data_IF_143529979825
#
_entry.id   IF_143529979825
#
_cell.length_a   1.000
_cell.length_b   1.000
_cell.length_c   1.000
_cell.angle_alpha   90.00
_cell.angle_beta   90.00
_cell.angle_gamma   90.00
#
_symmetry.space_group_name_H-M   'P 1'
#
loop_
_entity.id
_entity.type
_entity.pdbx_description
1 polymer ?
#
# COMPACT_ATOMS: atom_id res chain seq x y z
N UNK A 1 16.91 5.37 17.35
CA UNK A 1 16.38 4.62 16.32
C UNK A 1 15.12 4.60 15.50
N UNK A 2 15.70 3.82 14.33
CA UNK A 2 15.12 4.26 13.46
C UNK A 2 13.58 3.98 13.56
N UNK A 3 12.66 4.70 12.86
CA UNK A 3 11.04 4.61 13.12
C UNK A 3 10.62 2.88 11.93
N UNK A 4 10.33 2.24 12.80
CA UNK A 4 9.56 0.96 12.05
C UNK A 4 8.82 1.16 10.98
N UNK A 5 9.14 -0.01 9.56
CA UNK A 5 8.54 0.39 8.28
C UNK A 5 7.23 0.08 8.65
N UNK A 6 6.50 1.01 8.48
CA UNK A 6 4.67 0.67 7.74
C UNK A 6 4.38 -0.34 7.36
N UNK A 7 5.18 -1.06 6.64
CA UNK A 7 4.56 -2.04 5.65
C UNK A 7 4.22 -3.33 6.34
N UNK A 8 4.57 -3.84 7.56
CA UNK A 8 3.50 -4.78 7.70
C UNK A 8 2.35 -4.74 8.46
N UNK A 9 2.06 -3.15 8.89
CA UNK A 9 0.88 -2.81 9.38
C UNK A 9 -0.17 -2.83 7.94
N UNK A 10 0.52 -1.97 6.98
CA UNK A 10 -0.24 -1.76 5.52
C UNK A 10 -0.63 -2.79 5.21
N UNK A 11 0.13 -3.79 5.21
CA UNK A 11 0.12 -5.17 4.26
C UNK A 11 -1.23 -5.49 4.75
N UNK A 12 -1.27 -5.74 6.17
CA UNK A 12 -2.56 -6.86 6.74
C UNK A 12 -4.04 -5.95 6.84
N UNK A 13 -3.70 -4.51 7.18
CA UNK A 13 -4.70 -3.91 6.84
C UNK A 13 -5.43 -3.90 5.52
N UNK A 14 -4.83 -3.92 3.80
CA UNK A 14 -5.03 -4.04 2.90
C UNK A 14 -5.72 -5.36 2.51
N UNK A 15 -5.07 -6.51 3.22
CA UNK A 15 -5.50 -7.76 3.13
C UNK A 15 -6.81 -8.13 3.72
N UNK A 16 -7.04 -7.33 4.76
CA UNK A 16 -8.08 -7.67 5.71
C UNK A 16 -9.51 -6.70 5.34
N UNK A 17 -9.20 -5.51 4.58
CA UNK A 17 -10.31 -4.92 3.80
C UNK A 17 -10.65 -5.35 2.29
N UNK A 18 -9.71 -6.28 1.72
CA UNK A 18 -9.84 -7.25 0.77
C UNK A 18 -10.56 -8.33 1.27
N UNK A 19 -10.83 -8.65 2.12
CA UNK A 19 -11.81 -9.96 3.14
C UNK A 19 -10.92 -11.14 2.34
N UNK A 20 -9.76 -11.35 2.40
CA UNK A 20 -9.00 -12.78 2.05
C UNK A 20 -8.27 -12.97 3.08
N UNK A 21 -7.45 -14.49 3.35
CA UNK A 21 -6.92 -14.79 4.24
C UNK A 21 -5.16 -14.51 3.81
N UNK A 22 -4.39 -14.66 4.67
CA UNK A 22 -3.21 -14.83 4.18
C UNK A 22 -2.62 -16.05 3.24
N UNK A 23 -3.52 -16.90 3.49
CA UNK A 23 -2.99 -17.95 2.53
C UNK A 23 -3.43 -17.50 0.96
N UNK A 24 -4.95 -17.47 1.17
CA UNK A 24 -5.08 -16.87 -0.10
C UNK A 24 -4.52 -15.40 -0.63
N UNK A 25 -3.82 -14.82 -0.09
CA UNK A 25 -3.35 -13.81 -0.46
C UNK A 25 -1.64 -14.43 -1.20
N UNK A 26 -0.85 -15.03 -0.45
CA UNK A 26 -0.25 -15.99 -1.02
C UNK A 26 -0.13 -16.59 -1.93
N UNK A 27 -1.26 -17.21 -2.13
CA UNK A 27 -1.42 -18.48 -3.28
C UNK A 27 -1.50 -17.32 -4.42
N UNK A 28 -2.28 -16.80 -4.62
CA UNK A 28 -2.33 -15.77 -5.96
C UNK A 28 -1.71 -15.03 -6.02
N UNK A 29 -0.77 -14.91 -5.26
CA UNK A 29 0.51 -13.98 -5.72
C UNK A 29 1.79 -15.02 -5.96
N UNK A 30 1.33 -16.54 -6.46
CA UNK A 30 1.85 -17.69 -6.71
C UNK A 30 2.94 -18.15 -5.36
N UNK A 31 2.79 -17.80 -4.61
CA UNK A 31 3.28 -19.04 -3.42
C UNK A 31 2.78 -20.45 -3.68
N UNK A 32 3.59 -21.29 -3.12
CA UNK A 32 2.63 -22.83 -3.39
C UNK A 32 2.23 -22.36 -1.93
N UNK A 33 1.02 -23.21 -1.75
CA UNK A 33 0.17 -23.51 -0.77
C UNK A 33 0.80 -24.09 0.45
N UNK A 34 1.46 -24.67 0.70
CA UNK A 34 2.21 -25.30 2.04
C UNK A 34 2.83 -24.21 2.34
N UNK A 35 3.22 -23.22 2.03
CA UNK A 35 4.00 -21.80 2.73
C UNK A 35 3.26 -20.95 2.47
N UNK A 36 2.27 -21.07 1.99
CA UNK A 36 1.60 -19.35 1.87
C UNK A 36 1.04 -18.74 2.75
N UNK A 37 0.34 -19.76 3.72
CA UNK A 37 0.24 -18.89 5.19
C UNK A 37 1.59 -18.08 5.83
N UNK A 38 1.96 -18.83 6.36
CA UNK A 38 3.42 -18.94 7.23
C UNK A 38 4.19 -17.52 6.78
N UNK A 39 4.76 -17.71 5.34
CA UNK A 39 5.64 -16.42 4.72
C UNK A 39 4.55 -15.58 4.74
N UNK A 40 3.55 -15.08 4.71
CA UNK A 40 2.64 -13.86 4.35
C UNK A 40 2.64 -13.42 6.14
N UNK A 41 2.47 -14.16 7.01
CA UNK A 41 2.17 -14.06 7.97
C UNK A 41 3.72 -13.55 8.72
N UNK A 42 5.16 -13.59 8.22
CA UNK A 42 6.11 -13.32 8.40
C UNK A 42 6.66 -11.84 8.11
N UNK A 43 5.55 -11.83 6.90
CA UNK A 43 5.61 -10.51 6.19
C UNK A 43 4.68 -9.37 7.06
N UNK A 44 4.06 -9.91 7.41
CA UNK A 44 2.76 -9.12 8.26
C UNK A 44 3.14 -8.54 10.18
N UNK A 45 4.02 -9.69 10.16
CA UNK A 45 5.04 -9.49 11.44
C UNK A 45 6.10 -8.93 11.36
N UNK A 46 6.48 -8.41 10.08
CA UNK A 46 7.82 -7.62 9.95
C UNK A 46 9.04 -8.77 10.23
N UNK A 47 8.59 -10.04 10.32
CA UNK A 47 10.23 -10.58 10.55
C UNK A 47 10.77 -10.74 9.21
N UNK A 48 10.22 -10.82 7.97
CA UNK A 48 10.87 -10.43 6.88
C UNK A 48 10.12 -9.60 5.81
N UNK A 49 11.25 -8.72 4.93
CA UNK A 49 10.44 -7.90 4.06
C UNK A 49 10.15 -8.76 2.82
N UNK A 50 9.57 -8.13 2.19
CA UNK A 50 9.09 -9.02 0.24
C UNK A 50 10.26 -7.94 -0.49
N UNK A 51 10.37 -8.92 -1.39
CA UNK A 51 10.64 -7.78 -2.37
C UNK A 51 10.15 -6.68 -3.53
N UNK A 52 10.84 -6.10 -4.04
CA UNK A 52 9.68 -5.05 -4.65
C UNK A 52 8.98 -5.75 -5.40
N UNK A 53 9.27 -6.80 -6.50
CA UNK A 53 8.10 -7.66 -7.40
C UNK A 53 7.63 -8.38 -6.64
N UNK A 54 7.40 -8.63 -4.97
CA UNK A 54 6.41 -9.17 -4.44
C UNK A 54 5.46 -8.13 -4.15
N UNK A 55 6.43 -7.21 -3.49
CA UNK A 55 5.38 -6.26 -3.49
C UNK A 55 4.25 -5.64 -4.42
N UNK A 56 4.57 -5.58 -5.46
CA UNK A 56 3.95 -4.91 -6.73
C UNK A 56 2.47 -6.53 -7.07
N UNK A 57 3.06 -7.56 -6.54
CA UNK A 57 1.90 -8.60 -6.96
C UNK A 57 0.85 -8.46 -5.85
N UNK A 58 1.30 -8.01 -4.44
CA UNK A 58 0.87 -7.57 -3.37
C UNK A 58 -0.16 -6.48 -3.81
N UNK A 59 0.07 -5.58 -4.48
CA UNK A 59 -0.52 -4.23 -4.40
C UNK A 59 -1.57 -4.27 -5.78
N UNK A 60 -1.03 -5.25 -6.64
CA UNK A 60 -2.16 -5.64 -7.64
C UNK A 60 -3.68 -6.42 -7.43
N UNK A 61 -2.79 -7.57 -6.40
CA UNK A 61 -4.14 -8.48 -5.49
C UNK A 61 -4.81 -7.41 -4.86
N UNK A 62 -4.42 -6.95 -4.31
CA UNK A 62 -5.16 -6.20 -3.02
C UNK A 62 -5.94 -4.93 -3.41
N UNK A 63 -5.71 -4.69 -5.03
CA UNK A 63 -5.94 -3.49 -5.63
C UNK A 63 -5.77 -1.80 -4.52
N UNK A 64 -4.37 -1.51 -4.38
CA UNK A 64 -3.67 -0.75 -3.93
C UNK A 64 -2.45 -0.06 -4.65
N UNK A 65 -2.17 1.09 -4.83
CA UNK A 65 -1.36 1.36 -5.44
C UNK A 65 0.09 1.12 -4.05
N UNK A 66 1.13 0.96 -5.14
CA UNK A 66 2.71 0.12 -4.08
C UNK A 66 2.84 1.18 -2.96
N UNK A 67 2.87 2.60 -3.54
CA UNK A 67 3.15 3.28 -2.09
C UNK A 67 2.34 3.63 -1.17
N UNK A 68 0.96 2.84 -1.05
CA UNK A 68 0.28 2.68 -0.08
C UNK A 68 0.85 1.65 1.08
N UNK A 69 1.83 0.67 0.48
CA UNK A 69 2.78 -0.19 1.67
C UNK A 69 3.82 1.05 2.07
N UNK A 70 3.96 2.11 1.63
CA UNK A 70 4.85 2.67 2.84
C UNK A 70 4.66 4.58 3.33
N UNK A 71 3.03 4.11 3.50
CA UNK A 71 2.67 5.30 4.11
C UNK A 71 2.81 5.02 5.87
N UNK A 72 2.98 6.21 6.49
CA UNK A 72 3.24 5.93 7.62
C UNK A 72 2.34 6.51 8.38
N UNK A 73 1.32 7.58 7.65
CA UNK A 73 0.04 8.68 8.14
C UNK A 73 -1.01 7.46 7.84
N UNK A 74 -1.97 6.83 8.18
CA UNK A 74 -3.38 5.98 8.29
C UNK A 74 -4.36 7.30 7.20
N UNK A 75 -4.25 8.24 7.27
CA UNK A 75 -5.17 9.14 6.62
C UNK A 75 -4.11 9.38 5.32
N UNK A 76 -2.47 9.25 4.74
CA UNK A 76 -2.51 9.63 3.85
C UNK A 76 -2.81 8.26 2.90
N UNK A 77 -2.52 6.92 3.50
CA UNK A 77 -2.87 5.97 3.18
C UNK A 77 -3.94 5.87 2.32
N UNK A 78 -4.92 6.10 3.09
CA UNK A 78 -6.30 6.25 2.84
C UNK A 78 -6.77 6.90 1.21
N UNK A 79 -5.84 8.06 1.40
CA UNK A 79 -6.15 9.45 0.41
C UNK A 79 -5.51 8.39 -0.83
N UNK A 80 -3.77 7.38 -0.71
CA UNK A 80 -4.04 6.99 -1.64
C UNK A 80 -4.70 5.78 -2.79
N UNK A 81 -5.35 5.42 -1.83
CA UNK A 81 -6.22 4.25 -2.20
C UNK A 81 -7.22 5.20 -3.38
N UNK A 82 -8.56 6.09 -2.46
CA UNK A 82 -9.10 6.90 -3.14
C UNK A 82 -8.55 7.73 -4.65
N UNK A 83 -7.46 8.20 -4.55
CA UNK A 83 -7.06 8.77 -5.85
C UNK A 83 -6.69 7.52 -6.74
N UNK A 84 -6.06 6.80 -6.54
CA UNK A 84 -6.00 5.69 -7.25
C UNK A 84 -7.18 5.21 -8.04
N UNK A 85 -7.87 5.73 -7.79
CA UNK A 85 -9.44 5.35 -9.00
C UNK A 85 -10.04 6.03 -9.24
N UNK A 86 -8.91 7.30 -9.26
CA UNK A 86 -9.66 8.72 -10.47
C UNK A 86 -9.28 8.45 -11.75
N UNK A 87 -9.79 8.93 -12.46
CA UNK A 87 -9.07 8.78 -13.94
C UNK A 87 -8.10 9.89 -13.73
N UNK A 88 -7.48 9.58 -15.04
CA UNK A 88 -5.86 10.81 -15.10
C UNK A 88 -6.76 12.53 -15.29
N UNK A 89 -7.70 12.32 -15.67
CA UNK A 89 -8.74 13.44 -16.12
C UNK A 89 -8.65 14.63 -14.23
N UNK A 90 -9.34 13.66 -13.41
CA UNK A 90 -10.00 13.53 -12.22
C UNK A 90 -8.79 13.76 -11.40
N UNK A 91 -7.83 13.32 -11.44
CA UNK A 91 -6.66 13.52 -11.08
C UNK A 91 -5.87 15.02 -11.18
N UNK A 92 -5.86 15.38 -12.57
CA UNK A 92 -5.25 16.46 -13.02
C UNK A 92 -6.22 17.65 -12.22
N UNK A 93 -7.26 17.75 -12.11
CA UNK A 93 -8.20 18.66 -11.24
C UNK A 93 -7.85 18.65 -9.76
N UNK A 94 -7.65 17.60 -9.25
CA UNK A 94 -7.55 17.37 -7.84
C UNK A 94 -6.26 18.46 -7.86
N UNK A 95 -4.97 17.81 -8.19
CA UNK A 95 -3.70 18.20 -8.85
C UNK A 95 -4.17 19.84 -8.24
N UNK A 96 -4.76 20.22 -9.32
CA UNK A 96 -4.65 22.15 -9.44
C UNK A 96 -5.57 22.31 -8.53
N UNK A 97 -6.19 21.61 -7.56
CA UNK A 97 -7.34 22.03 -6.39
C UNK A 97 -6.20 22.40 -5.46
N UNK A 98 -5.72 20.95 -5.36
CA UNK A 98 -4.16 21.05 -4.48
C UNK A 98 -3.50 22.31 -4.16
N UNK A 99 -3.22 22.56 -5.02
CA UNK A 99 -1.68 23.08 -5.50
C UNK A 99 -2.05 24.42 -5.60
N UNK A 100 -3.08 25.06 -5.21
CA UNK A 100 -3.62 26.74 -5.53
C UNK A 100 -4.09 26.48 -4.27
N UNK A 101 -4.74 25.47 -3.25
CA UNK A 101 -4.58 25.75 -1.51
C UNK A 101 -3.09 25.60 -0.94
N UNK A 102 -1.95 25.61 -1.65
CA UNK A 102 -1.12 25.42 -1.13
C UNK A 102 -0.70 26.83 -0.59
N UNK A 103 0.07 26.98 0.57
CA UNK A 103 0.65 27.98 1.02
C UNK A 103 1.93 28.39 0.07
N UNK A 104 1.97 29.82 0.07
CA UNK A 104 3.31 30.29 -0.98
C UNK A 104 4.75 29.50 -0.08
N UNK A 105 4.58 29.82 1.23
CA UNK A 105 5.73 28.77 1.22
C UNK A 105 6.43 27.57 0.16
N UNK A 106 5.55 26.53 0.21
CA UNK A 106 5.83 25.68 -0.08
C UNK A 106 6.73 26.03 -1.63
N UNK A 107 6.60 27.18 -2.15
CA UNK A 107 7.71 27.50 -3.45
C UNK A 107 8.36 27.34 -2.94
N UNK A 108 9.59 27.39 -1.61
CA UNK A 108 10.44 28.09 -1.50
C UNK A 108 11.22 26.48 -1.62
N UNK A 109 11.34 26.26 -2.50
CA UNK A 109 11.68 25.38 -2.58
C UNK A 109 12.89 24.95 -2.60
#
# INVERSE_FOLDING_TARGET
MPTPSPLPTRLKEARTRAGISQKTLGIRIGMDPSVASGRMNHYEKGRHTPDINTLRKMAEELNVPIAFFFCDSPKTAELLCLIENLSEEEKSKLIQKLASNQPHTSSKS
#
